data_IF_045537700778
#
_entry.id   IF_045537700778
#
_cell.length_a   1.000
_cell.length_b   1.000
_cell.length_c   1.000
_cell.angle_alpha   90.00
_cell.angle_beta   90.00
_cell.angle_gamma   90.00
#
_symmetry.space_group_name_H-M   'P 1'
#
loop_
_entity.id
_entity.type
_entity.pdbx_description
1 polymer ?
#
# COMPACT_ATOMS: atom_id res chain seq x y z
N UNK A 1 -9.35 6.25 7.17
CA UNK A 1 -9.13 6.92 6.35
C UNK A 1 -7.72 7.93 6.14
N UNK A 2 -7.52 8.34 7.83
CA UNK A 2 -6.55 9.06 7.79
C UNK A 2 -5.27 7.64 8.35
N UNK A 3 -5.51 6.27 8.63
CA UNK A 3 -4.46 5.72 8.69
C UNK A 3 -4.31 4.55 7.32
N UNK A 4 -5.17 4.65 6.60
CA UNK A 4 -5.17 4.54 5.13
C UNK A 4 -4.25 5.24 4.54
N UNK A 5 -4.21 6.58 4.56
CA UNK A 5 -3.22 7.52 4.12
C UNK A 5 -1.61 7.29 4.47
N UNK A 6 -2.00 7.41 5.84
CA UNK A 6 -0.32 6.92 6.58
C UNK A 6 -0.11 5.93 5.80
N UNK A 7 -0.70 4.67 5.92
CA UNK A 7 -0.29 3.04 5.30
C UNK A 7 0.18 3.25 3.89
N UNK A 8 -0.63 3.87 3.08
CA UNK A 8 -0.18 4.49 1.41
C UNK A 8 0.87 5.59 1.28
N UNK A 9 1.32 6.43 1.66
CA UNK A 9 2.71 7.05 2.22
C UNK A 9 3.69 6.25 2.71
N UNK A 10 3.84 5.65 3.44
CA UNK A 10 4.64 4.95 3.78
C UNK A 10 4.99 3.35 2.73
N UNK A 11 3.64 3.25 2.20
CA UNK A 11 4.03 2.25 0.98
C UNK A 11 4.48 2.69 0.01
N UNK A 12 4.42 4.24 -0.24
CA UNK A 12 4.71 4.97 -1.33
C UNK A 12 6.53 4.94 -1.30
N UNK A 13 7.11 4.77 -0.20
CA UNK A 13 8.85 5.21 -0.11
C UNK A 13 8.94 3.64 -1.10
N UNK A 14 8.43 2.44 -1.54
CA UNK A 14 9.13 1.56 -2.48
C UNK A 14 9.28 2.35 -3.54
N UNK A 15 8.40 3.44 -4.16
CA UNK A 15 9.17 4.04 -5.31
C UNK A 15 10.79 4.61 -5.24
N UNK A 16 11.22 4.73 -4.04
CA UNK A 16 12.83 5.16 -3.80
C UNK A 16 13.58 3.70 -3.82
N UNK A 17 12.66 2.80 -3.37
CA UNK A 17 13.48 1.59 -3.43
C UNK A 17 13.61 0.90 -5.22
N UNK A 18 12.57 1.39 -5.45
CA UNK A 18 12.67 1.10 -7.37
C UNK A 18 13.39 1.92 -7.85
N UNK A 19 13.89 3.12 -7.44
CA UNK A 19 14.99 4.01 -7.98
C UNK A 19 16.33 3.72 -8.01
N UNK A 20 16.34 3.44 -6.50
CA UNK A 20 17.94 2.30 -5.78
C UNK A 20 18.45 1.26 -6.46
N UNK A 21 17.27 0.27 -6.76
CA UNK A 21 17.90 -0.78 -7.60
C UNK A 21 17.68 -0.35 -9.31
N UNK A 22 17.50 0.31 -9.93
CA UNK A 22 17.67 0.78 -11.33
C UNK A 22 19.21 1.29 -11.00
N UNK A 23 19.34 2.35 -10.06
CA UNK A 23 20.77 2.68 -9.71
C UNK A 23 21.78 1.99 -9.63
N UNK A 24 21.76 0.29 -9.43
CA UNK A 24 22.62 -0.30 -8.95
C UNK A 24 22.38 -1.35 -10.30
N UNK A 25 21.69 -0.97 -11.47
CA UNK A 25 21.74 -1.92 -12.27
C UNK A 25 21.83 -3.02 -12.52
N UNK A 26 20.86 -3.54 -11.04
CA UNK A 26 20.52 -5.25 -10.47
C UNK A 26 19.61 -5.72 -10.95
N UNK A 27 18.50 -4.93 -12.16
CA UNK A 27 17.26 -5.08 -12.84
C UNK A 27 16.77 -3.78 -13.84
N UNK A 28 17.65 -3.90 -14.60
CA UNK A 28 17.10 -2.74 -15.59
C UNK A 28 15.90 -2.60 -16.09
N UNK A 29 15.09 -3.78 -16.06
CA UNK A 29 13.77 -3.62 -16.62
C UNK A 29 12.59 -3.31 -15.62
N UNK A 30 13.29 -2.52 -14.28
CA UNK A 30 12.16 -2.07 -13.95
C UNK A 30 11.46 -0.65 -14.36
N UNK A 31 10.25 -1.06 -15.24
CA UNK A 31 10.35 0.47 -15.86
C UNK A 31 8.55 0.25 -15.21
N UNK A 32 8.00 0.02 -14.66
CA UNK A 32 6.23 -0.66 -14.22
C UNK A 32 6.41 1.05 -13.18
N UNK A 33 5.03 1.82 -12.75
CA UNK A 33 4.88 2.15 -11.82
C UNK A 33 4.55 1.16 -10.46
N UNK A 34 5.33 1.86 -9.24
CA UNK A 34 5.05 1.23 -8.00
C UNK A 34 3.39 0.68 -7.65
N UNK A 35 2.73 -0.04 -7.85
CA UNK A 35 1.31 -0.55 -7.22
C UNK A 35 1.34 -0.60 -5.71
N UNK A 36 0.32 0.22 -5.30
CA UNK A 36 -0.05 0.72 -4.29
C UNK A 36 -1.80 0.07 -4.11
N UNK A 37 -1.86 -1.38 -3.88
CA UNK A 37 -3.05 -1.58 -3.26
C UNK A 37 -4.09 -0.95 -2.20
N UNK A 38 -5.28 -0.68 -2.52
CA UNK A 38 -6.07 -0.70 -1.46
C UNK A 38 -7.45 -1.20 -1.39
N UNK A 39 -8.42 -1.59 -0.24
CA UNK A 39 -9.35 -2.22 -0.75
C UNK A 39 -10.64 -1.04 -0.39
N UNK A 40 -10.29 -0.01 -0.02
CA UNK A 40 -11.38 1.06 0.40
C UNK A 40 -11.55 1.75 -1.32
N UNK A 41 -12.52 1.29 -2.03
CA UNK A 41 -12.55 2.77 -3.18
C UNK A 41 -13.11 4.38 -2.97
N UNK A 42 -13.40 4.85 -1.68
CA UNK A 42 -13.81 5.60 -0.86
C UNK A 42 -12.45 6.28 -1.01
N UNK A 43 -11.74 5.78 -0.29
CA UNK A 43 -10.01 6.49 -0.10
C UNK A 43 -9.20 6.51 -1.36
N UNK A 44 -9.28 5.18 -2.54
CA UNK A 44 -8.96 5.61 -4.11
C UNK A 44 -9.60 6.72 -4.49
N UNK A 45 -10.71 6.80 -4.85
CA UNK A 45 -11.75 8.36 -5.33
C UNK A 45 -10.94 9.49 -4.70
N UNK A 46 -10.99 9.43 -2.90
CA UNK A 46 -10.44 10.75 -2.33
C UNK A 46 -9.07 11.34 -2.77
N UNK A 47 -8.30 9.82 -2.66
CA UNK A 47 -7.15 10.19 -3.46
C UNK A 47 -6.66 10.77 -4.38
N UNK A 48 -8.01 10.78 -5.56
CA UNK A 48 -7.23 11.53 -6.92
C UNK A 48 -8.34 12.57 -6.96
N UNK A 49 -9.54 12.63 -6.25
CA UNK A 49 -10.53 13.96 -5.88
C UNK A 49 -10.47 14.85 -4.63
N UNK A 50 -10.40 16.16 -4.86
CA UNK A 50 -9.69 16.84 -3.08
C UNK A 50 -11.17 17.25 -2.70
N UNK A 51 -11.94 15.91 -2.13
CA UNK A 51 -13.45 16.77 -1.33
C UNK A 51 -12.82 17.59 0.33
N UNK A 52 -12.61 18.84 0.58
CA UNK A 52 -12.52 19.63 1.46
C UNK A 52 -13.36 18.92 2.39
N UNK A 53 -12.47 18.38 3.11
CA UNK A 53 -12.68 17.89 4.51
C UNK A 53 -11.58 18.05 5.19
N UNK A 54 -11.19 18.89 6.62
CA UNK A 54 -10.72 19.02 7.31
C UNK A 54 -9.90 18.27 8.28
N UNK A 55 -8.64 18.24 7.44
CA UNK A 55 -7.20 16.89 7.92
C UNK A 55 -6.50 17.34 8.44
N UNK A 56 -5.73 17.01 9.46
CA UNK A 56 -4.56 17.59 10.17
C UNK A 56 -3.44 18.03 9.07
N UNK A 57 -2.81 19.26 9.10
CA UNK A 57 -1.45 19.14 8.36
C UNK A 57 -0.56 18.03 7.82
N UNK A 58 -0.22 16.83 8.87
CA UNK A 58 0.51 16.29 8.60
C UNK A 58 0.11 14.81 7.75
N UNK A 59 -1.72 15.14 7.60
CA UNK A 59 -2.52 14.05 6.63
C UNK A 59 -2.32 14.96 5.16
N UNK A 60 -2.48 15.56 5.41
CA UNK A 60 -2.60 16.89 4.23
C UNK A 60 -1.12 16.77 3.04
N UNK A 61 -0.15 16.54 3.91
CA UNK A 61 1.08 16.65 3.42
C UNK A 61 1.37 15.38 2.60
N UNK A 62 1.06 14.24 3.27
CA UNK A 62 1.52 12.93 2.66
C UNK A 62 -0.15 12.22 1.64
N UNK A 63 -0.95 13.54 1.72
CA UNK A 63 -1.84 13.04 0.75
C UNK A 63 -1.55 13.75 -0.35
N UNK A 64 -0.67 14.84 -0.52
CA UNK A 64 -0.51 15.77 -1.50
C UNK A 64 0.60 14.85 -2.44
N UNK A 65 2.02 14.31 -1.50
CA UNK A 65 2.67 13.49 -1.53
C UNK A 65 2.70 12.33 -2.72
N UNK A 66 1.56 11.68 -2.31
CA UNK A 66 0.90 10.43 -2.82
C UNK A 66 0.59 11.21 -4.43
N UNK A 67 -0.35 12.15 -4.43
CA UNK A 67 -0.95 12.43 -5.68
C UNK A 67 0.38 13.09 -6.61
N UNK A 68 1.50 13.74 -6.24
CA UNK A 68 2.26 13.98 -7.06
C UNK A 68 3.08 12.71 -7.35
N UNK A 69 3.47 11.69 -6.70
CA UNK A 69 4.16 10.38 -7.03
C UNK A 69 3.05 9.72 -8.01
N UNK A 70 1.48 9.68 -8.06
CA UNK A 70 0.78 9.33 -8.66
C UNK A 70 0.73 9.98 -10.17
N UNK A 71 0.73 11.07 -9.83
CA UNK A 71 0.30 12.36 -11.30
C UNK A 71 1.93 12.07 -12.48
N UNK A 72 3.33 11.82 -11.50
CA UNK A 72 4.51 11.80 -12.17
C UNK A 72 4.47 10.38 -12.99
N UNK A 73 3.45 9.01 -12.53
CA UNK A 73 3.92 7.71 -13.00
C UNK A 73 4.53 7.41 -12.39
N UNK A 74 4.73 7.61 -10.73
CA UNK A 74 6.02 6.50 -10.33
C UNK A 74 5.54 5.58 -9.39
N UNK A 75 4.07 5.76 -9.08
CA UNK A 75 3.00 4.67 -8.89
C UNK A 75 1.87 5.12 -9.11
N UNK A 76 0.64 3.65 -8.92
CA UNK A 76 -1.10 3.98 -9.47
C UNK A 76 -1.54 2.74 -8.09
N UNK A 77 -2.30 3.32 -8.02
CA UNK A 77 -3.23 2.55 -6.63
C UNK A 77 -4.36 2.02 -7.33
N UNK A 78 -4.21 0.50 -7.28
CA UNK A 78 -5.23 -0.27 -7.72
C UNK A 78 -6.40 -0.83 -6.62
N UNK A 79 -7.36 -1.40 -6.49
CA UNK A 79 -8.14 -1.51 -5.99
C UNK A 79 -7.41 -3.55 -5.12
N UNK A 80 -8.03 -4.01 -4.09
CA UNK A 80 -7.77 -5.37 -3.68
C UNK A 80 -9.00 -5.81 -2.83
N UNK A 81 -9.51 -6.70 -3.11
CA UNK A 81 -10.37 -7.29 -1.80
C UNK A 81 -10.07 -7.16 -0.64
N UNK A 82 -10.52 -6.76 0.58
CA UNK A 82 -10.50 -6.89 1.89
C UNK A 82 -9.88 -8.31 2.25
N UNK A 83 -10.46 -9.54 1.56
CA UNK A 83 -9.98 -11.01 1.95
C UNK A 83 -9.11 -11.29 1.03
N UNK A 84 -8.49 -10.46 0.09
CA UNK A 84 -7.17 -10.85 -0.35
C UNK A 84 -6.14 -9.46 -0.40
N UNK A 85 -5.91 -8.38 0.69
CA UNK A 85 -4.99 -7.74 1.18
C UNK A 85 -4.38 -8.24 2.22
N UNK A 86 -2.96 -8.89 2.13
CA UNK A 86 -2.49 -9.48 3.28
C UNK A 86 -1.63 -8.22 3.95
N UNK A 87 -2.43 -7.31 4.24
CA UNK A 87 -1.41 -6.09 4.68
C UNK A 87 -2.73 -5.96 6.03
N UNK A 88 -4.21 -6.58 5.46
CA UNK A 88 -5.35 -6.55 6.77
C UNK A 88 -4.94 -6.70 7.81
N UNK A 89 -3.91 -8.14 8.19
CA UNK A 89 -4.03 -8.93 9.51
C UNK A 89 -2.70 -7.86 10.41
N UNK A 90 -2.05 -7.08 9.65
CA UNK A 90 -1.26 -6.21 9.93
C UNK A 90 -2.02 -4.76 10.72
N UNK A 91 -3.20 -4.46 10.35
CA UNK A 91 -3.23 -3.42 10.41
C UNK A 91 -4.84 -3.12 11.07
N UNK A 92 -5.53 -4.28 11.50
CA UNK A 92 -6.96 -4.61 11.79
C UNK A 92 -7.26 -5.57 12.72
N UNK A 93 -7.88 -5.69 13.64
CA UNK A 93 -8.50 -6.47 14.52
C UNK A 93 -8.83 -7.66 13.47
N UNK A 94 -9.57 -9.01 13.26
CA UNK A 94 -10.06 -9.68 12.71
C UNK A 94 -10.22 -10.98 13.47
N UNK A 95 -10.73 -11.73 12.99
CA UNK A 95 -11.56 -13.42 13.09
C UNK A 95 -10.28 -13.94 12.80
N UNK A 96 -9.79 -14.89 13.81
CA UNK A 96 -8.83 -16.06 13.84
C UNK A 96 -9.04 -16.76 12.24
N UNK A 97 -9.96 -17.11 11.60
CA UNK A 97 -10.07 -17.75 10.70
C UNK A 97 -9.50 -17.04 9.61
N UNK A 98 -10.72 -15.50 9.72
CA UNK A 98 -9.80 -14.47 8.56
C UNK A 98 -7.88 -14.42 8.41
N UNK A 99 -7.71 -14.27 10.13
CA UNK A 99 -6.02 -13.90 9.82
C UNK A 99 -5.39 -15.36 9.36
N UNK A 100 -6.15 -16.60 10.11
CA UNK A 100 -5.62 -17.76 9.20
C UNK A 100 -5.79 -17.92 7.37
N UNK A 101 -6.45 -18.03 6.87
CA UNK A 101 -6.56 -17.42 5.14
C UNK A 101 -5.53 -16.59 4.77
N UNK A 102 -5.49 -15.07 5.86
CA UNK A 102 -4.43 -14.18 5.00
C UNK A 102 -2.44 -14.85 5.43
N UNK A 103 -2.65 -15.81 6.43
CA UNK A 103 -1.01 -16.23 6.46
C UNK A 103 -0.90 -17.33 5.37
N UNK A 104 -1.70 -17.80 5.09
CA UNK A 104 -1.40 -19.18 3.85
C UNK A 104 -1.86 -18.25 2.50
N UNK A 105 -1.90 -17.27 2.46
CA UNK A 105 -1.91 -15.97 1.10
C UNK A 105 -0.31 -15.80 1.31
N UNK A 106 0.15 -15.47 2.41
CA UNK A 106 1.59 -14.79 2.62
C UNK A 106 2.45 -15.97 2.80
N UNK A 107 2.42 -17.35 2.34
CA UNK A 107 3.09 -18.33 2.60
C UNK A 107 3.72 -18.24 3.90
N UNK A 108 2.97 -17.93 4.58
CA UNK A 108 3.60 -18.37 6.48
C UNK A 108 2.97 -19.26 7.12
N UNK A 109 3.83 -20.45 7.33
CA UNK A 109 3.89 -21.68 8.51
C UNK A 109 4.35 -21.17 9.55
N UNK A 110 3.84 -22.28 10.49
CA UNK A 110 4.10 -22.28 11.70
C UNK A 110 5.43 -22.56 11.94
N UNK A 111 6.06 -22.29 12.69
CA UNK A 111 7.75 -22.72 13.21
C UNK A 111 7.68 -23.78 13.61
N UNK A 112 6.83 -24.81 14.28
CA UNK A 112 6.80 -26.26 13.98
C UNK A 112 6.82 -27.03 13.08
N UNK A 113 6.10 -26.51 11.88
CA UNK A 113 6.06 -27.52 10.56
C UNK A 113 7.27 -27.37 9.66
N UNK A 114 8.18 -27.02 9.96
CA UNK A 114 9.47 -26.79 8.92
C UNK A 114 10.42 -28.11 9.88
N UNK A 115 10.35 -28.76 11.08
CA UNK A 115 10.69 -29.69 11.36
C UNK A 115 10.00 -31.33 11.43
#
# INVERSE_FOLDING_TARGET
MEAEYIAASEAARAVWMKIYIQELGVVPSIVQPVVIFFDNNGAIAQAMEPRSHHHSKHILRRYLLLREMVSRGDCRMDRVSSTENTSDPLTKPMSQIAHTQHLDMMNLRSMGDWL
#
